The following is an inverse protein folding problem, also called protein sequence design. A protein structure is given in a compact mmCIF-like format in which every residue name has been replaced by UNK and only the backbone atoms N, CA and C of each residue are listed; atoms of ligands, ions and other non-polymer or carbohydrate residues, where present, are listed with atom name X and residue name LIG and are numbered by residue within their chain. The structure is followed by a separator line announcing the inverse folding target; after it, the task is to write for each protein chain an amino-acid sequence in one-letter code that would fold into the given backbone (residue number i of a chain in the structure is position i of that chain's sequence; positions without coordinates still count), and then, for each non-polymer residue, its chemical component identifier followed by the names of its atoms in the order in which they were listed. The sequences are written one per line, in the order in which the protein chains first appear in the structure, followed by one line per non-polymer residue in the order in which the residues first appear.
data_IF_058049678199
#
_entry.id   IF_058049678199
#
_cell.length_a   1.000
_cell.length_b   1.000
_cell.length_c   1.000
_cell.angle_alpha   90.00
_cell.angle_beta   90.00
_cell.angle_gamma   90.00
#
_symmetry.space_group_name_H-M   'P 1'
#
loop_
_entity.id
_entity.type
_entity.pdbx_description
1 polymer ?
#
# COMPACT_ATOMS: atom_id res chain seq x y z
N UNK A 1 7.91 -13.74 3.37
CA UNK A 1 7.21 -13.24 3.02
C UNK A 1 6.42 -12.13 4.41
N UNK A 2 5.69 -13.39 5.08
CA UNK A 2 4.92 -12.90 6.31
C UNK A 2 5.35 -12.06 7.09
N UNK A 3 6.67 -12.43 7.50
CA UNK A 3 7.69 -11.41 8.60
C UNK A 3 7.76 -9.93 8.09
N UNK A 4 7.88 -10.29 6.88
CA UNK A 4 8.37 -8.62 6.35
C UNK A 4 7.21 -8.01 6.02
N UNK A 5 5.86 -8.46 5.82
CA UNK A 5 4.58 -7.94 5.63
C UNK A 5 4.47 -7.01 7.13
N UNK A 6 4.55 -8.03 7.82
CA UNK A 6 4.09 -8.20 9.49
C UNK A 6 5.09 -6.61 9.97
N UNK A 7 6.30 -6.73 9.58
CA UNK A 7 7.17 -5.81 10.24
C UNK A 7 6.75 -4.60 9.30
N UNK A 8 6.86 -4.62 8.22
CA UNK A 8 6.02 -3.13 7.44
C UNK A 8 5.00 -2.76 7.71
N UNK A 9 3.93 -3.59 8.45
CA UNK A 9 2.09 -3.57 8.59
C UNK A 9 2.53 -2.47 9.89
N UNK A 10 3.23 -3.42 11.01
CA UNK A 10 3.95 -2.59 12.14
C UNK A 10 4.44 -1.14 12.05
N UNK A 11 5.44 -1.17 11.06
CA UNK A 11 5.90 0.20 10.56
C UNK A 11 4.96 1.38 10.51
N UNK A 12 4.14 0.71 9.46
CA UNK A 12 2.85 1.56 8.97
C UNK A 12 1.65 1.82 9.81
N UNK A 13 1.92 1.08 11.18
CA UNK A 13 0.75 1.22 12.18
C UNK A 13 1.47 2.43 13.36
N UNK A 14 2.61 2.42 13.51
CA UNK A 14 3.60 3.48 14.29
C UNK A 14 3.67 4.36 13.26
N UNK A 15 4.49 4.58 12.36
CA UNK A 15 4.45 5.69 11.54
C UNK A 15 4.23 5.44 10.02
N UNK A 16 3.25 6.25 9.80
CA UNK A 16 2.75 6.35 8.48
C UNK A 16 3.07 7.24 7.89
N UNK A 17 3.71 8.08 8.43
CA UNK A 17 4.50 9.05 7.34
C UNK A 17 5.84 8.72 7.07
N UNK A 18 6.32 7.28 7.69
CA UNK A 18 8.33 7.41 7.22
C UNK A 18 8.27 6.91 5.78
N UNK A 19 9.36 7.80 5.52
CA UNK A 19 9.76 7.98 3.58
C UNK A 19 10.09 6.17 2.98
N UNK A 20 10.50 5.33 3.74
CA UNK A 20 10.16 3.97 3.35
C UNK A 20 9.47 3.06 3.10
N UNK A 21 8.00 3.76 3.23
CA UNK A 21 6.68 2.82 3.15
C UNK A 21 6.29 3.82 1.85
N UNK A 22 6.87 4.82 1.01
CA UNK A 22 6.00 6.05 0.12
C UNK A 22 4.92 5.81 0.40
N UNK A 23 3.87 5.87 1.88
CA UNK A 23 2.53 5.80 1.72
C UNK A 23 1.97 7.33 0.94
N UNK A 24 0.99 6.62 -0.14
CA UNK A 24 0.49 7.72 -0.93
C UNK A 24 -0.62 7.32 -1.24
N UNK A 25 -1.68 8.44 -1.81
CA UNK A 25 -2.80 8.41 -2.62
C UNK A 25 -2.33 8.35 -3.85
N UNK A 26 -3.63 7.36 -4.44
CA UNK A 26 -3.12 6.96 -5.76
C UNK A 26 -4.54 6.76 -6.78
N UNK A 27 -4.53 7.72 -7.77
CA UNK A 27 -5.85 7.96 -8.42
C UNK A 27 -6.52 9.39 -7.38
N UNK A 28 -6.99 10.44 -8.80
CA UNK A 28 -7.17 11.76 -8.53
C UNK A 28 -8.54 11.38 -7.93
N UNK A 29 -9.60 10.33 -8.54
CA UNK A 29 -11.13 10.30 -8.01
C UNK A 29 -11.04 8.97 -7.41
N UNK A 30 -10.45 7.92 -7.12
CA UNK A 30 -10.46 6.64 -6.44
C UNK A 30 -10.01 7.27 -5.17
N UNK A 31 -10.48 6.83 -4.19
CA UNK A 31 -9.99 7.19 -2.85
C UNK A 31 -9.00 5.75 -2.45
N UNK A 32 -8.15 5.74 -2.88
CA UNK A 32 -6.75 5.06 -2.80
C UNK A 32 -5.81 4.74 -2.54
N UNK A 33 -5.22 4.22 -1.47
CA UNK A 33 -4.01 4.30 -1.30
C UNK A 33 -3.10 3.19 -1.53
N UNK A 34 -1.65 3.43 -1.63
CA UNK A 34 -0.29 2.66 -1.65
C UNK A 34 0.28 2.95 -0.53
N UNK A 35 1.11 1.64 0.02
CA UNK A 35 1.87 1.35 1.00
C UNK A 35 2.89 0.32 0.12
N UNK A 36 3.91 0.98 0.53
CA UNK A 36 5.63 -0.07 0.17
C UNK A 36 5.77 -1.04 1.31
N UNK A 37 5.79 -2.33 1.04
CA UNK A 37 5.59 -3.56 2.13
C UNK A 37 7.17 -4.07 1.81
N UNK A 38 8.03 -3.59 1.09
CA UNK A 38 9.24 -3.66 0.72
C UNK A 38 9.96 -3.43 -0.69
N UNK A 39 10.86 -3.63 -0.85
CA UNK A 39 11.40 -3.64 -2.22
C UNK A 39 10.69 -3.73 -3.32
N UNK A 40 10.26 -4.96 -3.53
CA UNK A 40 9.46 -5.43 -4.28
C UNK A 40 7.74 -6.07 -4.11
N UNK A 41 7.27 -5.32 -3.00
CA UNK A 41 6.21 -5.37 -2.86
C UNK A 41 5.39 -3.99 -2.46
N UNK A 42 3.72 -3.94 -2.69
CA UNK A 42 2.94 -3.40 -2.54
C UNK A 42 1.71 -3.85 -1.95
N UNK A 43 1.01 -2.82 -1.55
CA UNK A 43 -0.43 -3.27 -0.83
C UNK A 43 -1.23 -1.92 -1.72
N UNK A 44 -2.59 -2.10 -1.38
CA UNK A 44 -3.42 -0.75 -2.38
C UNK A 44 -4.48 -1.51 -0.77
N UNK A 45 -4.90 -0.10 -0.81
CA UNK A 45 -5.96 0.43 0.59
C UNK A 45 -7.16 1.29 -0.31
N UNK A 46 -8.07 1.18 0.15
CA UNK A 46 -9.31 2.01 0.16
C UNK A 46 -9.60 2.73 1.35
N UNK A 47 -9.77 4.20 1.18
CA UNK A 47 -9.99 5.03 1.82
C UNK A 47 -11.38 4.62 1.81
N UNK A 48 -12.06 4.82 3.82
CA UNK A 48 -13.24 4.50 4.20
C UNK A 48 -13.67 6.00 5.07
N UNK A 49 -14.46 6.21 5.36
CA UNK A 49 -14.71 6.57 6.92
C UNK A 49 -14.16 6.23 7.99
N UNK A 50 -14.31 5.21 8.49
CA UNK A 50 -13.51 4.81 9.44
C UNK A 50 -11.57 4.22 9.15
N UNK A 51 -11.32 4.42 7.93
CA UNK A 51 -9.60 4.68 7.71
C UNK A 51 -9.70 3.82 6.20
N UNK A 52 -8.46 2.97 6.67
CA UNK A 52 -8.14 2.39 5.45
C UNK A 52 -8.30 1.15 5.37
N UNK A 53 -9.15 0.47 4.33
CA UNK A 53 -9.21 -0.90 3.99
C UNK A 53 -7.79 -1.83 3.41
N UNK A 54 -7.27 -2.45 3.62
CA UNK A 54 -6.46 -3.28 2.55
C UNK A 54 -6.96 -4.23 1.85
N UNK A 55 -7.17 -4.07 0.17
CA UNK A 55 -7.66 -5.04 -0.20
C UNK A 55 -6.73 -5.90 -1.22
N UNK A 56 -5.61 -5.15 -1.30
CA UNK A 56 -4.63 -5.74 -2.04
C UNK A 56 -3.06 -6.14 -1.73
N UNK A 57 -2.59 -7.30 -2.01
CA UNK A 57 -0.73 -6.86 -1.54
C UNK A 57 -0.60 -8.00 -2.90
N UNK A 58 0.53 -7.32 -3.41
CA UNK A 58 1.46 -8.11 -4.43
C UNK A 58 2.81 -7.91 -4.63
N UNK A 59 3.19 -8.51 -5.84
CA UNK A 59 4.75 -7.56 -6.48
C UNK A 59 4.51 -6.46 -7.20
N UNK A 60 5.43 -5.66 -6.84
CA UNK A 60 5.54 -4.32 -7.66
C UNK A 60 5.12 -4.64 -9.39
N UNK A 61 5.46 -5.14 -10.12
CA UNK A 61 5.03 -5.83 -11.61
C UNK A 61 4.15 -6.06 -11.61
N UNK A 62 2.87 -6.80 -10.66
CA UNK A 62 1.91 -6.97 -10.71
C UNK A 62 1.07 -5.72 -10.27
N UNK A 63 1.65 -4.56 -9.40
CA UNK A 63 0.87 -3.45 -8.96
C UNK A 63 0.69 -2.30 -10.12
N UNK A 64 2.15 -2.45 -10.73
CA UNK A 64 2.28 -1.28 -11.98
C UNK A 64 1.10 -2.37 -13.24
N UNK A 65 1.25 -3.21 -13.59
CA UNK A 65 0.15 -3.79 -14.29
C UNK A 65 -1.29 -3.71 -14.05
N UNK A 66 -1.65 -3.31 -12.57
CA UNK A 66 -3.37 -3.23 -12.03
C UNK A 66 -3.25 -1.78 -12.32
N UNK A 67 -2.50 -0.57 -11.83
CA UNK A 67 -2.45 0.51 -12.55
C UNK A 67 -2.37 1.08 -13.99
N UNK A 68 -1.60 0.66 -14.93
CA UNK A 68 -1.41 0.45 -16.14
C UNK A 68 -2.79 0.08 -16.72
N UNK A 69 -3.85 -1.04 -16.11
CA UNK A 69 -5.05 -1.36 -16.77
C UNK A 69 -6.16 -0.61 -16.29
N UNK A 70 -6.35 0.74 -15.87
CA UNK A 70 -6.75 2.29 -15.54
C UNK A 70 -7.14 3.18 -16.68
#
# INVERSE_FOLDING_TARGET
MQKLADKNFQLLKTNTSHPSLHFKKIGQSKQLWSVRIGLQYRALGREKPEGIVWIWIGLHDEYEKLLKKR
#
